data_IF_269306801361
#
_entry.id   IF_269306801361
#
_cell.length_a   1.000
_cell.length_b   1.000
_cell.length_c   1.000
_cell.angle_alpha   90.00
_cell.angle_beta   90.00
_cell.angle_gamma   90.00
#
_symmetry.space_group_name_H-M   'P 1'
#
loop_
_entity.id
_entity.type
_entity.pdbx_description
1 polymer ?
#
# COMPACT_ATOMS: atom_id res chain seq x y z
N UNK A 1 13.06 10.19 -16.53
CA UNK A 1 12.43 10.34 -15.71
C UNK A 1 12.80 10.61 -14.73
N UNK A 2 12.22 12.04 -14.26
CA UNK A 2 12.43 12.39 -12.75
C UNK A 2 11.88 12.10 -11.71
N UNK A 3 12.30 11.48 -10.69
CA UNK A 3 11.05 11.37 -9.32
C UNK A 3 10.29 12.31 -8.68
N UNK A 4 11.20 13.63 -8.56
CA UNK A 4 10.67 14.51 -8.59
C UNK A 4 9.06 15.66 -8.44
N UNK A 5 8.73 15.16 -10.02
CA UNK A 5 7.58 14.98 -10.87
C UNK A 5 6.83 13.79 -10.82
N UNK A 6 6.90 12.81 -10.43
CA UNK A 6 5.92 11.42 -10.87
C UNK A 6 5.30 10.98 -9.12
N UNK A 7 4.10 10.56 -9.43
CA UNK A 7 3.76 10.20 -8.42
C UNK A 7 3.46 8.50 -8.29
N UNK A 8 3.93 7.91 -7.27
CA UNK A 8 3.76 6.43 -7.10
C UNK A 8 2.83 5.73 -6.52
N UNK A 9 2.06 3.98 -7.06
CA UNK A 9 1.56 3.51 -6.47
C UNK A 9 2.29 2.55 -5.56
N UNK A 10 2.13 2.11 -4.11
CA UNK A 10 2.93 1.22 -4.10
C UNK A 10 1.73 0.30 -3.26
N UNK A 11 1.88 -1.33 -3.48
CA UNK A 11 1.03 -2.76 -3.28
C UNK A 11 1.61 -3.06 -1.70
N UNK A 12 0.59 -3.27 -1.05
CA UNK A 12 1.63 -3.28 0.64
C UNK A 12 0.46 -4.47 1.24
N UNK A 13 1.35 -5.99 1.42
CA UNK A 13 0.61 -7.06 2.08
C UNK A 13 -0.22 -6.96 3.18
N UNK A 14 -1.39 -7.60 3.50
CA UNK A 14 -2.74 -6.93 4.79
C UNK A 14 -1.95 -7.12 6.10
N UNK A 15 -0.60 -7.87 6.85
CA UNK A 15 -0.32 -8.13 7.45
C UNK A 15 1.36 -7.38 7.71
N UNK A 16 1.60 -6.77 6.98
CA UNK A 16 3.13 -5.63 7.16
C UNK A 16 2.81 -4.74 8.18
N UNK A 17 3.66 -4.85 9.12
CA UNK A 17 3.70 -4.24 10.18
C UNK A 17 3.57 -2.42 9.84
N UNK A 18 3.07 -1.74 10.80
CA UNK A 18 2.78 -0.04 10.25
C UNK A 18 4.07 0.68 10.34
N UNK A 19 5.44 0.11 11.45
CA UNK A 19 6.40 0.62 11.36
C UNK A 19 7.18 0.39 9.53
N UNK A 20 7.14 -0.76 9.23
CA UNK A 20 7.63 -1.15 7.78
C UNK A 20 6.79 -0.18 6.90
N UNK A 21 5.78 -0.21 6.73
CA UNK A 21 5.42 1.22 6.34
C UNK A 21 5.49 2.33 6.20
N UNK A 22 5.67 3.15 7.33
CA UNK A 22 6.23 4.14 7.69
C UNK A 22 8.17 4.45 7.12
N UNK A 23 8.45 3.74 7.24
CA UNK A 23 9.83 3.22 6.51
C UNK A 23 10.17 3.14 5.28
N UNK A 24 8.69 2.65 4.88
CA UNK A 24 8.75 2.53 3.07
C UNK A 24 8.35 4.18 2.79
N UNK A 25 7.60 4.51 3.43
CA UNK A 25 7.36 6.15 3.07
C UNK A 25 8.69 7.13 3.15
N UNK A 26 8.77 6.94 5.02
CA UNK A 26 9.95 7.73 4.58
C UNK A 26 11.38 7.69 3.67
N UNK A 27 11.61 6.42 3.03
CA UNK A 27 12.66 6.34 2.23
C UNK A 27 12.21 6.76 1.16
N UNK A 28 10.75 6.29 0.02
CA UNK A 28 10.68 7.25 -0.77
C UNK A 28 10.38 8.67 -1.09
N UNK A 29 9.79 8.78 0.22
CA UNK A 29 10.11 10.92 0.39
C UNK A 29 11.81 11.19 0.59
N UNK A 30 12.18 10.50 1.62
CA UNK A 30 13.31 11.33 1.71
C UNK A 30 14.95 10.88 0.66
N UNK A 31 14.70 10.22 0.37
CA UNK A 31 15.70 9.46 -0.84
C UNK A 31 15.55 9.20 -2.42
N UNK A 32 14.06 9.83 -2.78
CA UNK A 32 13.64 9.56 -4.12
C UNK A 32 12.77 11.10 -4.44
N UNK A 33 12.69 11.68 -3.05
CA UNK A 33 11.71 13.06 -3.62
C UNK A 33 10.80 12.84 -4.36
N UNK A 34 10.00 11.81 -4.15
CA UNK A 34 8.55 11.59 -5.06
C UNK A 34 7.21 12.89 -4.77
N UNK A 35 6.85 12.98 -5.73
CA UNK A 35 5.52 14.13 -5.60
C UNK A 35 4.75 13.40 -4.94
N UNK A 36 3.94 12.06 -4.22
CA UNK A 36 3.29 11.56 -3.53
C UNK A 36 3.37 10.12 -3.36
N UNK A 37 3.30 9.16 -2.49
CA UNK A 37 3.28 7.89 -2.51
C UNK A 37 1.45 7.08 -1.74
N UNK A 38 0.96 6.43 -2.97
CA UNK A 38 -0.14 5.75 -2.05
C UNK A 38 0.14 4.69 -2.11
N UNK A 39 0.08 3.80 -1.26
CA UNK A 39 -0.15 2.32 -0.48
C UNK A 39 -1.38 1.58 -0.42
N UNK A 40 -1.74 0.72 -1.99
CA UNK A 40 -2.54 0.48 -1.59
C UNK A 40 -2.32 -1.71 -0.88
N UNK A 41 -3.77 -2.12 -0.17
CA UNK A 41 -3.65 -3.31 0.96
C UNK A 41 -4.14 -4.18 -0.53
N UNK A 42 -3.05 -5.46 -0.80
CA UNK A 42 -3.50 -6.47 -1.22
C UNK A 42 -4.46 -6.91 -0.59
N UNK A 43 -4.93 -8.05 -0.65
CA UNK A 43 -5.93 -8.74 -0.35
C UNK A 43 -7.31 -8.16 0.32
N UNK A 44 -7.90 -7.35 -0.25
CA UNK A 44 -9.14 -7.04 -0.39
C UNK A 44 -10.54 -8.02 -0.70
N UNK A 45 -10.20 -9.16 -1.28
CA UNK A 45 -10.88 -10.09 -2.01
C UNK A 45 -11.59 -11.31 -0.85
N UNK A 46 -10.61 -11.61 0.37
CA UNK A 46 -11.08 -12.26 1.30
C UNK A 46 -12.01 -11.82 2.30
N UNK A 47 -12.42 -10.68 2.66
CA UNK A 47 -13.40 -10.09 3.31
C UNK A 47 -15.03 -10.11 2.45
N UNK A 48 -14.51 -9.83 1.59
CA UNK A 48 -16.08 -9.82 0.51
C UNK A 48 -16.40 -11.31 0.30
N UNK A 49 -15.05 -12.29 0.01
CA UNK A 49 -16.06 -13.97 0.06
C UNK A 49 -16.28 -14.53 1.32
N UNK A 50 -16.06 -14.41 2.36
CA UNK A 50 -16.57 -14.49 3.86
C UNK A 50 -18.16 -14.33 3.70
N UNK A 51 -18.71 -13.64 3.07
CA UNK A 51 -19.56 -12.90 3.17
C UNK A 51 -20.80 -13.65 2.50
N UNK A 52 -20.52 -14.66 1.81
CA UNK A 52 -21.52 -15.30 0.74
C UNK A 52 -21.77 -16.60 0.72
N UNK A 53 -21.05 -17.10 2.02
CA UNK A 53 -22.04 -18.56 2.32
C UNK A 53 -22.01 -18.87 4.00
N UNK A 54 -23.30 -18.65 4.25
CA UNK A 54 -23.80 -18.69 5.63
C UNK A 54 -25.93 -18.36 5.39
N UNK A 55 -26.23 -18.57 4.25
CA UNK A 55 -27.48 -19.11 4.46
C UNK A 55 -27.79 -20.29 4.72
N UNK A 56 -27.99 -21.23 5.76
CA UNK A 56 -27.83 -22.58 6.47
C UNK A 56 -28.24 -22.54 7.93
#
# INVERSE_FOLDING_TARGET
MDPTECQILLTDPPLNPFKNREIMVETRFWKYNFVGVFIQIQAVVTFYANGAYRDD
#
